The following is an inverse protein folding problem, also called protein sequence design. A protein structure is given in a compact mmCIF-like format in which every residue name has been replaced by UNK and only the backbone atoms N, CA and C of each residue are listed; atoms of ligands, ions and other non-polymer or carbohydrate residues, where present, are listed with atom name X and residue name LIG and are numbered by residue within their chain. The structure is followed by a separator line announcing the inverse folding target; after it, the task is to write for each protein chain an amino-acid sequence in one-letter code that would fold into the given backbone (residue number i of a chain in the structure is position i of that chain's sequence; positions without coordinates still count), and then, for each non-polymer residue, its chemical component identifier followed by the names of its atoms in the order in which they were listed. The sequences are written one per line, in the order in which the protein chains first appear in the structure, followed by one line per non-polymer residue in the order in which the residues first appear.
data_IF_815257239378
#
_entry.id   IF_815257239378
#
_cell.length_a   1.000
_cell.length_b   1.000
_cell.length_c   1.000
_cell.angle_alpha   90.00
_cell.angle_beta   90.00
_cell.angle_gamma   90.00
#
_symmetry.space_group_name_H-M   'P 1'
#
loop_
_entity.id
_entity.type
_entity.pdbx_description
1 polymer ?
#
# COMPACT_ATOMS: atom_id res chain seq x y z
N UNK A 1 -25.96 -16.75 -16.41
CA UNK A 1 -24.73 -16.02 -15.33
C UNK A 1 -25.05 -14.89 -14.46
N UNK A 2 -25.09 -15.15 -13.62
CA UNK A 2 -25.23 -13.88 -12.54
C UNK A 2 -24.88 -12.66 -12.60
N UNK A 3 -25.51 -11.67 -12.79
CA UNK A 3 -24.88 -10.48 -12.68
C UNK A 3 -24.94 -10.00 -11.84
N UNK A 4 -23.14 -9.34 -11.27
CA UNK A 4 -23.08 -8.86 -9.79
C UNK A 4 -23.56 -7.24 -10.01
N UNK A 5 -24.31 -7.19 -8.82
CA UNK A 5 -24.80 -6.05 -8.38
C UNK A 5 -23.90 -4.88 -8.51
N UNK A 6 -23.99 -3.85 -9.43
CA UNK A 6 -23.29 -2.77 -9.20
C UNK A 6 -22.77 -2.15 -7.80
N UNK A 7 -21.84 -1.83 -7.91
CA UNK A 7 -21.26 -1.54 -6.41
C UNK A 7 -21.14 0.31 -6.63
N UNK A 8 -22.50 0.69 -5.97
CA UNK A 8 -21.92 2.16 -5.67
C UNK A 8 -20.95 2.51 -4.69
N UNK A 9 -20.30 3.54 -4.91
CA UNK A 9 -19.61 4.03 -3.85
C UNK A 9 -19.57 5.16 -4.03
N UNK A 10 -20.23 5.98 -2.84
CA UNK A 10 -20.70 7.94 -2.40
C UNK A 10 -19.63 8.83 -2.08
N UNK A 11 -18.59 8.53 -3.47
CA UNK A 11 -17.43 9.21 -3.71
C UNK A 11 -16.46 8.84 -5.04
N UNK A 12 -16.39 9.53 -5.95
CA UNK A 12 -15.12 9.24 -7.41
C UNK A 12 -13.97 9.21 -7.08
N UNK A 13 -13.26 8.36 -7.86
CA UNK A 13 -11.51 8.34 -7.50
C UNK A 13 -11.26 10.03 -8.38
N UNK A 14 -10.34 10.10 -8.18
CA UNK A 14 -9.64 11.56 -7.72
C UNK A 14 -8.70 11.43 -9.26
N UNK A 15 -8.19 10.19 -9.51
CA UNK A 15 -7.15 9.75 -10.39
C UNK A 15 -7.10 8.84 -11.09
N UNK A 16 -7.11 9.15 -12.53
CA UNK A 16 -6.94 7.45 -13.81
C UNK A 16 -6.01 7.17 -13.25
N UNK A 17 -5.36 6.72 -12.28
CA UNK A 17 -3.99 6.15 -11.60
C UNK A 17 -4.36 4.53 -11.55
N UNK A 18 -3.86 3.60 -12.17
CA UNK A 18 -3.80 2.16 -12.18
C UNK A 18 -3.85 1.80 -10.04
N UNK A 19 -3.66 2.84 -9.79
CA UNK A 19 -2.95 2.40 -8.15
C UNK A 19 -4.24 2.96 -7.63
N UNK A 20 -5.52 3.21 -8.23
CA UNK A 20 -6.96 3.39 -7.29
C UNK A 20 -7.76 2.53 -7.37
N UNK A 21 -7.26 1.30 -7.66
CA UNK A 21 -8.20 0.34 -8.10
C UNK A 21 -7.54 -0.90 -8.31
N UNK A 22 -7.35 -1.61 -7.13
CA UNK A 22 -6.29 -3.28 -6.82
C UNK A 22 -7.10 -4.21 -6.06
N UNK A 23 -6.34 -5.42 -6.97
CA UNK A 23 -6.87 -6.56 -5.67
C UNK A 23 -6.18 -7.07 -5.12
N UNK A 24 -6.46 -7.96 -3.58
CA UNK A 24 -5.85 -8.04 -2.95
C UNK A 24 -5.88 -9.48 -3.40
N UNK A 25 -4.85 -10.55 -2.85
CA UNK A 25 -4.37 -11.77 -2.44
C UNK A 25 -5.27 -12.28 -2.21
N UNK A 26 -6.07 -11.59 -1.23
CA UNK A 26 -7.18 -12.38 0.03
C UNK A 26 -8.80 -12.04 -1.11
N UNK A 27 -8.74 -11.95 -2.12
CA UNK A 27 -10.26 -12.10 -2.96
C UNK A 27 -10.66 -10.39 -2.48
N UNK A 28 -10.20 -9.62 -1.35
CA UNK A 28 -11.17 -7.75 -1.73
C UNK A 28 -10.14 -7.25 -2.79
N UNK A 29 -11.10 -6.06 -3.17
CA UNK A 29 -10.67 -4.99 -3.65
C UNK A 29 -10.83 -3.49 -3.28
N UNK A 30 -9.55 -3.05 -3.35
CA UNK A 30 -9.30 -1.63 -2.68
C UNK A 30 -9.82 -0.75 -3.73
N UNK A 31 -10.57 0.58 -2.95
CA UNK A 31 -10.78 1.87 -4.02
C UNK A 31 -10.63 2.95 -3.26
N UNK A 32 -9.94 3.38 -4.10
CA UNK A 32 -9.19 4.96 -3.58
C UNK A 32 -9.72 6.11 -4.25
N UNK A 33 -10.83 6.86 -3.18
CA UNK A 33 -11.51 7.88 -3.75
C UNK A 33 -10.64 9.40 -2.44
N UNK A 34 -11.53 10.18 -2.63
CA UNK A 34 -11.24 11.38 -2.20
C UNK A 34 -10.89 11.55 -0.66
N UNK A 35 -12.01 10.88 -0.22
CA UNK A 35 -12.41 10.88 1.37
C UNK A 35 -11.93 9.48 1.80
N UNK A 36 -11.62 8.45 1.06
CA UNK A 36 -11.39 7.08 2.05
C UNK A 36 -10.95 6.20 1.30
N UNK A 37 -10.29 5.57 1.59
CA UNK A 37 -10.03 4.10 1.05
C UNK A 37 -11.24 3.11 0.77
N UNK A 38 -11.94 2.66 0.33
CA UNK A 38 -13.17 1.75 0.51
C UNK A 38 -11.97 0.30 0.37
N UNK A 39 -12.21 -0.53 1.01
CA UNK A 39 -12.04 -2.04 0.63
C UNK A 39 -13.20 -2.85 1.14
N UNK A 40 -13.46 -3.70 -0.25
CA UNK A 40 -14.71 -4.28 -0.95
C UNK A 40 -14.74 -5.59 -1.12
N UNK A 41 -15.46 -6.59 0.18
CA UNK A 41 -15.24 -8.26 -0.05
C UNK A 41 -16.81 -9.23 -0.93
N UNK A 42 -16.61 -9.58 -1.57
CA UNK A 42 -17.86 -10.45 -2.08
C UNK A 42 -18.50 -10.75 -0.58
N UNK A 43 -19.68 -11.04 -1.17
CA UNK A 43 -20.84 -11.37 -0.06
C UNK A 43 -21.01 -12.95 -1.29
N UNK A 44 -20.30 -14.11 -0.84
CA UNK A 44 -21.21 -15.38 -0.90
C UNK A 44 -21.98 -15.88 -0.29
N UNK A 45 -22.18 -15.43 0.84
CA UNK A 45 -23.09 -15.99 1.94
C UNK A 45 -24.84 -15.61 1.11
N UNK A 46 -24.68 -14.83 0.47
CA UNK A 46 -26.24 -13.77 0.11
C UNK A 46 -26.89 -15.06 -1.66
N UNK A 47 -26.18 -15.73 -1.69
CA UNK A 47 -26.38 -16.82 -2.82
C UNK A 47 -27.18 -18.13 -2.54
N UNK A 48 -27.04 -18.33 -0.47
CA UNK A 48 -27.75 -19.53 -0.57
C UNK A 48 -29.05 -19.35 0.02
N UNK A 49 -29.88 -18.68 -0.18
CA UNK A 49 -31.39 -18.31 0.40
C UNK A 49 -32.19 -19.98 -0.46
N UNK A 50 -31.73 -20.76 0.79
CA UNK A 50 -32.51 -22.37 0.19
C UNK A 50 -34.31 -22.35 0.75
N UNK A 51 -35.00 -21.28 0.89
CA UNK A 51 -36.31 -21.07 1.26
C UNK A 51 -36.88 -20.25 0.46
N UNK A 52 -37.54 -21.03 -0.32
CA UNK A 52 -38.64 -20.69 -2.22
C UNK A 52 -38.86 -19.48 -1.87
N UNK A 53 -38.92 -18.46 -2.05
CA UNK A 53 -39.84 -17.09 -3.11
C UNK A 53 -39.02 -16.60 -3.82
N UNK A 54 -38.73 -16.71 -5.06
CA UNK A 54 -37.75 -15.81 -6.01
C UNK A 54 -38.68 -14.49 -6.27
N UNK A 55 -38.50 -12.64 -6.25
CA UNK A 55 -38.37 -12.49 -7.11
C UNK A 55 -36.93 -11.86 -7.78
N UNK A 56 -36.84 -11.65 -8.71
CA UNK A 56 -35.45 -10.97 -8.70
C UNK A 56 -33.84 -11.02 -8.76
N UNK A 57 -33.04 -11.49 -9.45
CA UNK A 57 -31.42 -12.05 -9.66
C UNK A 57 -30.83 -12.19 -8.25
N UNK A 58 -30.12 -13.45 -9.14
CA UNK A 58 -28.94 -13.89 -8.28
C UNK A 58 -27.96 -12.42 -8.13
N UNK A 59 -27.89 -11.89 -7.37
CA UNK A 59 -27.12 -10.42 -7.27
C UNK A 59 -26.12 -11.07 -5.70
N UNK A 60 -24.63 -10.64 -6.06
CA UNK A 60 -23.69 -11.15 -4.93
C UNK A 60 -23.94 -9.84 -4.41
N UNK A 61 -24.06 -9.84 -3.17
CA UNK A 61 -23.97 -8.97 -2.72
C UNK A 61 -22.25 -8.25 -2.00
N UNK A 62 -21.81 -7.52 -1.41
CA UNK A 62 -20.56 -6.82 -1.17
C UNK A 62 -20.61 -6.45 0.27
N UNK A 63 -19.32 -6.86 1.15
CA UNK A 63 -19.24 -6.23 2.50
C UNK A 63 -18.32 -4.69 2.14
N UNK A 64 -18.87 -3.49 2.64
CA UNK A 64 -17.81 -2.82 2.62
C UNK A 64 -17.19 -2.40 4.03
N UNK A 65 -16.17 -1.84 3.59
CA UNK A 65 -15.38 -1.26 5.32
C UNK A 65 -14.35 -0.27 4.42
N UNK A 66 -14.36 1.21 5.47
CA UNK A 66 -13.75 2.30 4.48
C UNK A 66 -12.49 2.60 5.90
N UNK A 67 -11.37 3.25 4.87
CA UNK A 67 -9.93 4.17 5.58
C UNK A 67 -10.06 5.59 5.41
N UNK A 68 -10.86 6.20 6.85
CA UNK A 68 -10.78 7.57 6.55
C UNK A 68 -9.74 8.38 7.01
N UNK A 69 -9.14 7.71 7.69
CA UNK A 69 -7.86 8.61 9.13
C UNK A 69 -6.89 8.61 8.05
N UNK A 70 -6.47 10.46 7.42
CA UNK A 70 -5.23 10.32 6.95
C UNK A 70 -3.97 10.81 8.09
N UNK A 71 -4.46 10.80 9.54
CA UNK A 71 -3.85 10.70 10.38
C UNK A 71 -3.10 12.14 10.70
N UNK A 72 -2.05 12.61 11.30
CA UNK A 72 -1.46 13.70 11.52
C UNK A 72 -1.11 13.91 9.95
N UNK A 73 -1.38 15.15 9.72
CA UNK A 73 -0.30 15.47 8.38
C UNK A 73 0.54 16.76 8.53
N UNK A 74 1.85 15.94 8.39
CA UNK A 74 3.17 16.60 8.19
C UNK A 74 2.87 17.91 7.70
N UNK A 75 3.28 18.63 8.08
CA UNK A 75 3.11 20.49 7.64
C UNK A 75 4.84 20.37 7.44
N UNK A 76 5.13 20.24 5.94
CA UNK A 76 6.58 19.99 5.55
C UNK A 76 7.18 21.20 5.41
N UNK A 77 6.20 22.37 5.41
CA UNK A 77 7.00 23.60 5.66
C UNK A 77 7.14 24.00 6.84
N UNK A 78 6.34 23.82 8.57
CA UNK A 78 6.70 24.39 9.32
C UNK A 78 7.93 24.65 9.54
N UNK A 79 9.30 24.32 9.27
CA UNK A 79 10.91 24.49 9.68
C UNK A 79 11.72 25.33 8.72
N UNK A 80 10.89 25.83 7.57
CA UNK A 80 11.82 26.59 6.83
C UNK A 80 10.73 27.61 5.83
N UNK A 81 10.43 28.68 5.47
CA UNK A 81 10.17 29.81 4.17
C UNK A 81 10.41 28.60 2.85
N UNK A 82 11.54 28.59 2.61
CA UNK A 82 12.33 27.46 1.56
C UNK A 82 11.34 25.99 1.37
N UNK A 83 11.28 25.68 2.45
CA UNK A 83 10.48 24.02 2.07
C UNK A 83 8.73 24.42 1.78
N UNK A 84 8.45 25.86 2.02
CA UNK A 84 6.85 26.28 1.35
C UNK A 84 7.19 25.71 -0.10
N UNK A 85 8.15 26.31 -1.16
CA UNK A 85 8.75 25.85 -2.29
C UNK A 85 8.26 24.87 -2.84
N UNK A 86 9.12 23.76 -1.78
CA UNK A 86 9.02 22.34 -1.95
C UNK A 86 7.93 21.59 -1.64
N UNK A 87 7.42 21.88 -1.22
CA UNK A 87 5.98 21.44 -0.34
C UNK A 87 4.79 21.77 -1.32
N UNK A 88 3.94 20.36 -1.83
CA UNK A 88 3.03 20.86 -2.34
C UNK A 88 2.06 20.59 -1.42
N UNK A 89 1.97 21.63 -0.52
CA UNK A 89 0.53 21.81 0.42
C UNK A 89 -0.33 21.69 -0.33
N UNK A 90 -1.04 20.80 -0.44
CA UNK A 90 -2.36 20.92 -1.28
C UNK A 90 -3.51 21.23 -0.19
N UNK A 91 -4.55 22.19 -0.11
CA UNK A 91 -5.28 22.63 1.22
C UNK A 91 -6.22 21.81 1.59
N UNK A 92 -6.58 20.61 0.70
CA UNK A 92 -7.38 19.34 0.96
C UNK A 92 -6.21 17.85 0.67
N UNK A 93 -6.07 16.94 1.96
CA UNK A 93 -5.92 16.07 2.14
C UNK A 93 -6.05 14.28 1.01
N UNK A 94 -6.21 14.02 0.34
CA UNK A 94 -6.41 13.20 -0.55
C UNK A 94 -5.60 12.10 -0.96
N UNK A 95 -6.21 10.94 -0.88
CA UNK A 95 -6.05 9.20 -1.11
C UNK A 95 -5.34 9.55 -2.40
N UNK A 96 -3.85 9.21 -2.99
CA UNK A 96 -3.63 8.81 -4.45
C UNK A 96 -3.99 7.63 -4.39
N UNK A 97 -3.47 6.42 -4.04
CA UNK A 97 -2.68 5.24 -4.12
C UNK A 97 -2.57 4.32 -2.95
N UNK A 98 -3.09 3.20 -3.01
CA UNK A 98 -2.80 1.79 -2.51
C UNK A 98 -1.95 0.29 -3.48
N UNK A 99 -1.53 -0.07 -2.13
CA UNK A 99 -0.77 -1.29 -2.80
C UNK A 99 -0.83 -2.09 -2.41
N UNK A 100 -1.98 -3.18 -2.25
CA UNK A 100 -1.82 -4.18 -1.31
C UNK A 100 -0.25 -5.43 -1.22
N UNK A 101 -0.32 -6.12 0.17
CA UNK A 101 1.10 -6.87 -0.08
C UNK A 101 0.09 -8.00 -0.24
N UNK A 102 1.12 -8.95 -0.54
CA UNK A 102 0.59 -10.51 -0.40
C UNK A 102 -0.11 -11.21 0.98
N UNK A 103 -0.92 -12.06 0.19
CA UNK A 103 -1.68 -12.96 1.92
C UNK A 103 -0.69 -13.01 3.17
N UNK A 104 -0.98 -13.35 4.21
CA UNK A 104 -0.09 -13.51 5.36
C UNK A 104 0.47 -12.94 5.77
N UNK A 105 0.63 -11.71 5.37
CA UNK A 105 1.46 -10.87 6.16
C UNK A 105 1.05 -9.84 7.32
N UNK A 106 -0.02 -9.71 7.58
CA UNK A 106 -0.65 -9.39 8.89
C UNK A 106 -0.97 -10.24 10.20
N UNK A 107 -0.90 -10.32 10.96
CA UNK A 107 -1.28 -11.38 12.38
C UNK A 107 -2.37 -12.66 12.51
N UNK A 108 -3.58 -11.86 11.33
CA UNK A 108 -4.73 -12.85 10.48
C UNK A 108 -4.49 -13.55 10.02
N UNK A 109 -2.85 -13.45 9.33
CA UNK A 109 -3.07 -14.35 8.08
C UNK A 109 -3.33 -13.62 6.63
N UNK A 110 -4.15 -12.34 6.54
CA UNK A 110 -3.98 -11.77 5.30
C UNK A 110 -2.91 -10.41 4.86
N UNK A 111 -3.23 -10.07 4.11
CA UNK A 111 -2.85 -9.00 3.51
C UNK A 111 -2.60 -7.71 4.03
N UNK A 112 -1.68 -7.10 3.71
CA UNK A 112 -1.56 -5.21 4.47
C UNK A 112 -1.57 -4.69 3.30
N UNK A 113 -2.06 -3.35 3.67
CA UNK A 113 -2.55 -2.24 2.76
C UNK A 113 -1.32 -1.26 2.74
N UNK A 114 -0.89 -0.60 2.32
CA UNK A 114 0.04 0.39 2.04
C UNK A 114 -0.62 1.50 1.33
N UNK A 115 -1.14 2.78 1.45
CA UNK A 115 -1.61 3.90 1.04
C UNK A 115 -0.72 5.16 1.29
N UNK A 116 -0.86 5.92 0.11
CA UNK A 116 -0.28 6.80 -0.48
C UNK A 116 -1.37 8.36 -0.34
N UNK A 117 -0.84 9.57 0.62
CA UNK A 117 -1.62 10.68 0.07
C UNK A 117 -0.82 11.51 -0.48
N UNK A 118 -1.97 12.90 -1.46
CA UNK A 118 -1.47 14.05 -1.60
C UNK A 118 -0.43 15.04 -1.02
N UNK A 119 -0.22 14.43 -0.06
CA UNK A 119 0.53 15.42 0.73
C UNK A 119 1.77 14.84 1.12
N UNK A 120 1.82 13.42 0.05
CA UNK A 120 3.01 12.16 0.02
C UNK A 120 3.46 11.49 1.33
N UNK A 121 2.39 11.69 2.42
CA UNK A 121 2.71 10.66 3.38
C UNK A 121 2.38 8.97 2.84
N UNK A 122 3.18 8.50 3.90
CA UNK A 122 2.82 6.73 3.61
C UNK A 122 2.34 5.88 4.78
N UNK A 123 1.56 5.32 4.94
CA UNK A 123 1.22 4.24 6.11
C UNK A 123 0.89 2.97 5.79
N UNK A 124 0.59 2.21 6.24
CA UNK A 124 0.92 0.62 6.36
C UNK A 124 -0.95 0.52 7.13
N UNK A 125 -1.50 -0.53 7.02
CA UNK A 125 -3.02 -0.75 7.40
C UNK A 125 -3.12 -1.95 7.78
N UNK A 126 -3.74 -1.81 8.67
CA UNK A 126 -3.93 -4.02 8.95
C UNK A 126 -5.52 -3.96 9.39
N UNK A 127 -6.01 -5.37 9.03
CA UNK A 127 -7.45 -5.63 9.70
C UNK A 127 -6.97 -5.76 11.29
N UNK A 128 -8.04 -5.48 11.86
CA UNK A 128 -8.22 -5.60 13.76
C UNK A 128 -8.56 -6.87 13.96
N UNK A 129 -9.66 -7.65 13.29
CA UNK A 129 -10.58 -8.72 13.45
C UNK A 129 -11.14 -9.08 12.18
N UNK A 130 -11.95 -9.09 11.68
CA UNK A 130 -12.71 -9.54 10.38
C UNK A 130 -12.25 -8.45 9.17
N UNK A 131 -11.08 -9.04 8.24
CA UNK A 131 -10.90 -8.30 7.30
C UNK A 131 -11.87 -7.54 6.59
N UNK A 132 -13.41 -8.21 6.04
CA UNK A 132 -14.01 -8.52 5.19
C UNK A 132 -15.04 -7.25 5.99
N UNK A 133 -15.49 -7.15 7.15
CA UNK A 133 -16.25 -6.22 7.68
C UNK A 133 -15.80 -5.57 8.98
N UNK A 134 -14.83 -5.91 9.26
CA UNK A 134 -14.05 -4.79 10.58
C UNK A 134 -13.57 -3.81 9.73
N UNK A 135 -12.74 -3.02 11.32
CA UNK A 135 -12.22 -1.80 10.90
C UNK A 135 -10.94 -2.28 10.71
N UNK A 136 -9.83 -0.85 9.87
CA UNK A 136 -8.96 -1.17 9.79
C UNK A 136 -8.10 -0.05 10.34
N UNK A 137 -6.79 -0.62 10.80
CA UNK A 137 -5.91 0.56 11.55
C UNK A 137 -4.53 0.61 10.89
N UNK A 138 -4.33 1.81 11.45
CA UNK A 138 -2.37 2.34 11.08
C UNK A 138 -2.14 1.45 11.82
N UNK A 139 -1.08 0.61 11.41
CA UNK A 139 -0.14 -0.29 11.68
C UNK A 139 1.18 0.21 11.66
N UNK A 140 1.46 1.42 10.86
CA UNK A 140 2.74 1.96 10.79
C UNK A 140 2.47 3.40 9.97
N UNK A 141 3.37 3.94 10.44
CA UNK A 141 3.78 5.20 9.66
C UNK A 141 5.30 5.58 9.27
N UNK A 142 5.19 5.31 7.80
CA UNK A 142 6.77 4.75 6.68
C UNK A 142 7.05 6.28 7.14
N UNK A 143 6.32 7.54 6.32
CA UNK A 143 6.83 8.54 6.52
C UNK A 143 7.58 9.04 8.14
N UNK A 144 6.78 9.25 8.77
CA UNK A 144 7.33 9.36 10.39
C UNK A 144 8.84 8.37 10.20
N UNK A 145 8.46 7.38 10.21
CA UNK A 145 10.06 6.55 9.88
C UNK A 145 11.06 6.95 9.59
N UNK A 146 10.60 7.56 8.17
CA UNK A 146 11.59 7.99 7.38
C UNK A 146 12.03 9.76 7.59
N UNK A 147 11.46 10.27 8.35
CA UNK A 147 12.21 11.13 8.79
C UNK A 147 12.90 11.27 9.71
N UNK A 148 12.41 10.59 11.26
CA UNK A 148 13.12 9.58 12.21
C UNK A 148 14.69 9.42 11.66
N UNK A 149 14.83 8.77 10.07
CA UNK A 149 15.59 8.00 9.93
C UNK A 149 17.11 9.35 9.32
N UNK A 150 16.38 10.49 9.14
CA UNK A 150 17.28 11.75 8.26
C UNK A 150 17.05 12.79 9.26
N UNK A 151 16.43 12.78 9.78
CA UNK A 151 16.83 13.97 10.85
C UNK A 151 17.53 13.32 11.83
N UNK A 152 18.56 13.96 12.22
CA UNK A 152 19.61 13.68 13.67
C UNK A 152 19.77 15.26 14.10
N UNK A 153 18.42 14.70 15.25
CA UNK A 153 18.65 15.81 16.60
C UNK A 153 17.13 16.75 15.60
N UNK A 154 15.73 16.14 15.53
CA UNK A 154 14.94 17.16 15.02
C UNK A 154 15.04 17.57 13.88
N UNK A 155 15.82 18.54 13.24
CA UNK A 155 16.51 19.21 11.91
C UNK A 155 16.34 18.19 10.95
N UNK A 156 15.08 18.11 10.07
CA UNK A 156 15.63 17.85 8.49
C UNK A 156 16.66 18.62 7.71
N UNK A 157 17.32 18.27 7.02
CA UNK A 157 18.35 19.17 5.79
C UNK A 157 17.18 19.23 4.79
N UNK A 158 16.98 20.42 3.75
CA UNK A 158 16.60 20.45 2.86
C UNK A 158 16.18 18.85 2.08
N UNK A 159 17.99 19.03 2.07
CA UNK A 159 18.45 17.89 0.64
C UNK A 159 17.91 16.04 1.32
N UNK A 160 17.20 16.27 3.11
CA UNK A 160 16.56 15.20 3.30
C UNK A 160 15.21 15.00 3.04
N UNK A 161 14.47 16.40 2.97
CA UNK A 161 13.59 16.31 3.13
C UNK A 161 12.82 16.01 1.79
N UNK A 162 13.29 15.99 0.90
CA UNK A 162 12.96 15.74 -0.79
C UNK A 162 13.14 13.65 -0.48
N UNK A 163 13.55 13.15 0.13
CA UNK A 163 13.87 11.65 0.73
C UNK A 163 13.04 11.03 1.30
N UNK A 164 12.46 12.33 2.30
CA UNK A 164 11.09 11.46 2.96
C UNK A 164 9.33 12.04 2.37
N UNK A 165 9.04 12.70 1.13
CA UNK A 165 8.09 12.89 0.37
C UNK A 165 8.47 12.16 -0.14
N UNK A 166 7.21 10.77 -0.13
CA UNK A 166 6.52 10.08 -0.90
C UNK A 166 5.98 10.17 -1.97
N UNK A 167 5.89 9.30 -3.23
CA UNK A 167 5.20 10.03 -4.35
C UNK A 167 4.89 8.67 -4.84
N UNK A 168 5.49 7.19 -4.87
CA UNK A 168 4.35 6.13 -5.36
C UNK A 168 5.07 4.95 -4.54
N UNK A 169 4.12 4.64 -4.59
CA UNK A 169 4.39 2.85 -4.35
C UNK A 169 3.75 1.59 -4.83
N UNK A 170 4.97 1.04 -4.46
CA UNK A 170 4.14 -0.71 -5.04
C UNK A 170 4.74 -1.88 -4.25
N UNK A 171 3.87 -2.93 -4.13
CA UNK A 171 4.60 -4.23 -3.18
C UNK A 171 5.01 -5.14 -4.06
N UNK A 172 5.98 -5.58 -3.89
CA UNK A 172 6.29 -7.17 -4.30
C UNK A 172 5.21 -8.46 -4.49
N UNK A 173 5.81 -8.96 -4.76
CA UNK A 173 4.80 -10.62 -4.91
C UNK A 173 5.76 -11.01 -3.46
N UNK A 174 5.06 -12.74 -3.37
CA UNK A 174 5.83 -13.43 -2.13
C UNK A 174 7.15 -13.46 -2.56
N UNK A 175 8.36 -13.41 -2.28
CA UNK A 175 9.50 -14.68 -2.45
C UNK A 175 9.73 -14.91 -1.45
N UNK A 176 9.89 -16.40 -2.04
CA UNK A 176 9.56 -17.52 -1.04
C UNK A 176 11.57 -18.40 -0.77
N UNK A 177 11.73 -18.19 0.52
CA UNK A 177 13.24 -18.94 0.86
C UNK A 177 12.70 -20.60 0.77
N UNK A 178 13.14 -21.23 -0.12
CA UNK A 178 13.57 -22.51 -0.09
C UNK A 178 12.86 -22.99 -1.48
N UNK A 179 13.48 -24.16 -1.57
CA UNK A 179 13.43 -25.63 -2.54
C UNK A 179 11.90 -26.37 -2.40
N UNK A 180 11.17 -26.31 -1.14
CA UNK A 180 10.37 -26.90 -0.73
C UNK A 180 9.10 -26.17 -0.11
N UNK A 181 7.51 -26.38 -0.63
CA UNK A 181 6.61 -25.64 -0.22
C UNK A 181 6.41 -25.30 1.34
N UNK A 182 6.90 -26.43 2.08
CA UNK A 182 6.27 -26.77 3.44
C UNK A 182 6.35 -26.24 4.73
N UNK A 183 7.75 -25.30 4.53
CA UNK A 183 8.38 -24.44 5.68
C UNK A 183 9.36 -23.19 5.15
N UNK A 184 8.62 -22.41 3.63
CA UNK A 184 8.94 -21.26 3.54
C UNK A 184 8.28 -20.02 3.97
N UNK A 185 9.68 -19.85 4.70
CA UNK A 185 9.12 -17.95 5.01
C UNK A 185 9.04 -17.24 3.83
N UNK A 186 8.42 -16.75 3.64
CA UNK A 186 8.50 -15.91 2.17
C UNK A 186 8.92 -14.59 3.19
N UNK A 187 9.09 -13.32 1.71
CA UNK A 187 9.57 -12.11 2.18
C UNK A 187 8.34 -11.36 0.76
N UNK A 188 8.54 -10.07 1.21
CA UNK A 188 7.50 -9.14 0.07
C UNK A 188 8.29 -7.91 0.26
N UNK A 189 8.80 -7.21 -0.37
CA UNK A 189 9.07 -5.77 -0.11
C UNK A 189 8.44 -4.84 -1.01
N UNK A 190 7.92 -4.20 0.32
CA UNK A 190 7.57 -2.39 -0.10
C UNK A 190 8.42 -1.62 -0.76
N UNK A 191 8.47 -1.52 -2.33
CA UNK A 191 9.28 -0.24 -2.64
C UNK A 191 8.86 1.18 -2.74
N UNK A 192 9.42 2.41 -2.14
CA UNK A 192 8.70 3.64 -2.35
C UNK A 192 9.74 4.47 -2.51
N UNK A 193 9.24 5.29 -3.83
CA UNK A 193 9.66 6.26 -4.74
C UNK A 193 9.48 7.54 -4.10
N UNK A 194 10.30 8.46 -3.82
CA UNK A 194 10.51 9.79 -3.31
C UNK A 194 10.59 10.96 -4.11
N UNK A 195 10.74 12.06 -4.33
CA UNK A 195 10.55 13.05 -4.67
C UNK A 195 12.18 13.41 -5.14
N UNK A 196 13.03 13.01 -4.16
CA UNK A 196 14.54 13.40 -4.49
C UNK A 196 14.87 12.13 -5.50
N UNK A 197 14.12 11.55 -6.50
CA UNK A 197 14.47 10.47 -7.38
C UNK A 197 15.70 8.87 -6.46
N UNK A 198 14.79 9.01 -5.20
CA UNK A 198 15.24 7.65 -4.33
C UNK A 198 13.81 6.49 -4.64
N UNK A 199 14.37 5.67 -4.75
CA UNK A 199 13.78 4.60 -4.01
C UNK A 199 13.98 3.58 -2.90
N UNK A 200 13.34 3.38 -1.90
CA UNK A 200 13.56 2.81 -0.87
C UNK A 200 12.53 1.57 -0.85
N UNK A 201 13.04 0.90 0.44
CA UNK A 201 12.41 -0.97 0.12
C UNK A 201 12.61 -1.27 1.95
N UNK A 202 10.88 -1.37 1.90
CA UNK A 202 10.44 -1.94 3.10
C UNK A 202 9.78 -3.46 3.55
N UNK A 203 10.43 -4.01 4.40
CA UNK A 203 9.97 -5.71 4.50
C UNK A 203 8.79 -5.48 5.53
N UNK A 204 7.96 -6.48 5.96
CA UNK A 204 7.00 -6.78 6.89
C UNK A 204 7.79 -7.29 7.87
N UNK A 205 8.24 -7.33 9.49
CA UNK A 205 8.14 -8.01 10.18
C UNK A 205 7.28 -8.61 10.67
N UNK A 206 6.64 -9.85 10.77
CA UNK A 206 5.76 -10.33 11.22
C UNK A 206 6.09 -10.15 12.90
N UNK A 207 6.94 -10.67 13.36
CA UNK A 207 7.57 -11.32 14.80
C UNK A 207 7.37 -9.69 15.60
N UNK A 208 7.80 -8.65 15.08
CA UNK A 208 7.70 -7.48 15.87
C UNK A 208 6.21 -6.46 15.91
N UNK A 209 5.25 -7.29 14.04
CA UNK A 209 4.25 -6.58 14.04
C UNK A 209 4.81 -4.94 13.02
N UNK A 210 6.20 -4.67 12.80
CA UNK A 210 6.58 -3.69 12.58
C UNK A 210 6.74 -3.78 10.83
N UNK A 211 7.14 -2.14 9.90
CA UNK A 211 7.86 -2.39 8.76
C UNK A 211 9.43 -1.77 9.40
N UNK A 212 9.98 -2.81 8.38
CA UNK A 212 11.56 -2.65 8.29
C UNK A 212 11.80 -2.14 7.25
N UNK A 213 12.88 -1.30 7.67
CA UNK A 213 13.87 -0.62 6.22
C UNK A 213 14.97 -1.60 5.98
N UNK A 214 15.05 -1.84 4.53
CA UNK A 214 15.62 -2.86 4.13
C UNK A 214 17.21 -2.12 3.31
N UNK A 215 16.85 -1.18 2.18
CA UNK A 215 17.50 -0.59 1.40
C UNK A 215 17.38 0.55 0.66
N UNK A 216 18.24 1.70 0.03
CA UNK A 216 17.37 2.56 -1.21
C UNK A 216 18.98 2.52 -2.05
N UNK A 217 18.49 3.00 -2.96
CA UNK A 217 18.93 3.35 -4.24
C UNK A 217 18.59 4.85 -4.86
N UNK A 218 19.55 5.57 -5.60
CA UNK A 218 19.31 6.68 -6.14
C UNK A 218 19.14 5.89 -7.73
N UNK A 219 17.81 6.33 -8.39
CA UNK A 219 17.24 6.33 -9.74
C UNK A 219 17.26 6.93 -10.85
N UNK A 220 17.06 8.43 -10.17
CA UNK A 220 16.51 9.67 -11.30
C UNK A 220 16.96 10.59 -10.63
N UNK A 221 17.22 12.08 -10.64
CA UNK A 221 17.01 13.30 -10.36
C UNK A 221 16.22 13.89 -10.46
N UNK A 222 14.39 13.00 -10.95
CA UNK A 222 13.61 13.69 -10.83
C UNK A 222 12.67 12.78 -9.89
N UNK A 223 11.13 13.17 -9.98
CA UNK A 223 10.44 12.62 -9.14
C UNK A 223 9.96 10.73 -9.66
N UNK A 224 9.91 10.35 -8.45
CA UNK A 224 9.39 8.73 -8.99
C UNK A 224 7.83 8.83 -8.92
N UNK A 225 7.65 9.13 -10.21
CA UNK A 225 5.99 8.74 -10.71
C UNK A 225 5.36 7.64 -10.30
N UNK A 226 6.19 6.35 -10.65
CA UNK A 226 5.42 4.92 -10.73
C UNK A 226 6.31 4.08 -10.18
N UNK A 227 6.11 2.93 -9.75
CA UNK A 227 6.81 1.89 -9.45
C UNK A 227 6.50 0.83 -9.79
N UNK A 228 6.08 -0.07 -10.45
CA UNK A 228 6.22 -1.67 -10.52
C UNK A 228 6.78 -2.69 -10.75
N UNK A 229 6.33 -4.17 -9.94
CA UNK A 229 7.47 -5.27 -9.76
C UNK A 229 7.25 -5.75 -10.98
N UNK A 230 8.35 -6.78 -11.21
CA UNK A 230 8.52 -7.91 -11.68
C UNK A 230 8.22 -8.54 -11.32
N UNK A 231 7.56 -10.41 -11.67
CA UNK A 231 7.82 -11.81 -10.87
C UNK A 231 9.43 -11.68 -10.13
N UNK A 232 9.46 -12.49 -9.42
CA UNK A 232 10.87 -12.99 -8.35
C UNK A 232 11.28 -14.46 -9.44
N UNK A 233 12.50 -14.11 -10.08
CA UNK A 233 12.96 -15.10 -10.53
C UNK A 233 14.20 -15.55 -9.84
N UNK A 234 14.20 -16.92 -9.65
CA UNK A 234 15.08 -17.80 -9.08
C UNK A 234 16.32 -16.88 -9.82
N UNK A 235 17.53 -16.75 -9.06
CA UNK A 235 18.81 -17.02 -9.84
C UNK A 235 20.25 -17.82 -9.10
N UNK A 236 20.51 -18.51 -9.89
CA UNK A 236 21.42 -20.07 -9.51
C UNK A 236 22.89 -19.18 -9.33
N UNK A 237 22.77 -18.96 -8.37
CA UNK A 237 23.96 -18.64 -7.60
C UNK A 237 24.77 -19.76 -6.91
N UNK A 238 25.86 -20.38 -7.28
CA UNK A 238 26.47 -21.50 -7.09
C UNK A 238 26.05 -22.00 -6.20
N UNK A 239 24.65 -22.66 -5.68
CA UNK A 239 24.22 -23.43 -4.65
C UNK A 239 23.65 -22.78 -3.65
N UNK A 240 22.94 -21.43 -3.45
CA UNK A 240 22.30 -20.33 -2.93
C UNK A 240 21.15 -20.22 -3.64
N UNK A 241 20.12 -20.49 -3.15
CA UNK A 241 18.78 -19.78 -4.19
C UNK A 241 18.52 -18.40 -3.13
N UNK A 242 19.00 -17.32 -4.65
CA UNK A 242 18.34 -16.22 -4.89
C UNK A 242 17.86 -15.72 -5.15
N UNK A 243 16.91 -14.40 -5.29
CA UNK A 243 15.82 -14.30 -6.24
C UNK A 243 15.69 -12.91 -6.65
N UNK A 244 15.70 -12.85 -7.47
CA UNK A 244 16.03 -11.32 -8.23
C UNK A 244 14.77 -10.50 -9.14
N UNK A 245 13.91 -9.56 -8.46
CA UNK A 245 12.80 -9.16 -8.78
C UNK A 245 13.18 -7.75 -9.40
N UNK A 246 12.83 -7.13 -10.44
CA UNK A 246 12.97 -5.68 -11.16
C UNK A 246 11.84 -4.78 -10.69
N UNK A 247 12.39 -3.68 -10.09
CA UNK A 247 11.07 -3.11 -10.55
C UNK A 247 11.32 -2.43 -11.91
N UNK A 248 10.35 -1.98 -12.50
CA UNK A 248 10.26 -1.05 -13.44
C UNK A 248 9.81 0.30 -13.15
N UNK A 249 10.44 1.52 -13.58
CA UNK A 249 10.17 2.85 -12.70
C UNK A 249 10.13 3.79 -14.30
N UNK A 250 9.19 4.25 -14.21
CA UNK A 250 8.55 5.50 -15.25
C UNK A 250 8.62 6.48 -14.15
N UNK A 251 9.49 7.59 -15.18
CA UNK A 251 9.55 9.12 -14.97
C UNK A 251 8.66 10.27 -15.61
#
# INVERSE_FOLDING_TARGET
MSLISSLLLGDSPLSASTDVLQYSADGQISVVTRSAIYIVTPDFRASSSRNGTSPQGNHLGWFKTAIHDFGIIKAWSDNSAEWSTLSLATVENVWQAASWSPSGLNRLGGCLLASLTNNLQLAIWAPVKNPSTGEWTRVADITEYQVASYGEGDEIVQQDLLKCQSCSIAWSGPCYEGVTPAANKYYSLLAVGARSGDVSFFCWDLAIDAARYCFKFKVADAWIIRLAWSRWEPVDDNGRPSHFGTSSIEY
#
